data_IF_326835392702
#
_entry.id   IF_326835392702
#
_cell.length_a   1.000
_cell.length_b   1.000
_cell.length_c   1.000
_cell.angle_alpha   90.00
_cell.angle_beta   90.00
_cell.angle_gamma   90.00
#
_symmetry.space_group_name_H-M   'P 1'
#
loop_
_entity.id
_entity.type
_entity.pdbx_description
1 polymer ?
#
# COMPACT_ATOMS: atom_id res chain seq x y z
N UNK A 1 19.96 -6.70 -16.70
CA UNK A 1 20.19 -5.71 -15.46
C UNK A 1 19.19 -6.46 -14.79
N UNK A 2 18.72 -7.54 -14.41
CA UNK A 2 17.84 -8.23 -13.23
C UNK A 2 18.14 -7.80 -11.74
N UNK A 3 17.34 -7.37 -11.33
CA UNK A 3 17.11 -6.94 -9.55
C UNK A 3 15.72 -7.90 -9.61
N UNK A 4 16.04 -8.47 -9.06
CA UNK A 4 15.35 -9.71 -8.16
C UNK A 4 15.10 -9.61 -7.21
N UNK A 5 14.26 -8.61 -6.30
CA UNK A 5 14.20 -8.58 -5.42
C UNK A 5 13.12 -9.66 -4.40
N UNK A 6 13.85 -10.57 -3.32
CA UNK A 6 13.49 -11.90 -2.89
C UNK A 6 12.49 -11.09 -1.89
N UNK A 7 10.89 -11.77 -1.74
CA UNK A 7 10.33 -11.91 -0.62
C UNK A 7 10.81 -12.47 0.03
N UNK A 8 11.73 -12.43 1.46
CA UNK A 8 11.54 -13.08 2.71
C UNK A 8 10.09 -13.45 3.22
N UNK A 9 9.52 -14.09 3.14
CA UNK A 9 8.03 -14.28 3.62
C UNK A 9 8.51 -15.56 4.51
N UNK A 10 9.08 -15.04 5.78
CA UNK A 10 9.19 -15.80 7.00
C UNK A 10 7.56 -16.32 7.50
N UNK A 11 7.34 -17.53 6.80
CA UNK A 11 5.91 -17.94 7.57
C UNK A 11 6.36 -18.63 9.00
N UNK A 12 6.21 -17.85 9.50
CA UNK A 12 5.95 -18.73 10.97
C UNK A 12 4.43 -18.76 11.69
N UNK A 13 3.79 -19.59 12.19
CA UNK A 13 2.56 -19.19 12.09
C UNK A 13 2.37 -19.54 14.33
N UNK A 14 2.24 -17.80 14.04
CA UNK A 14 1.36 -17.32 15.37
C UNK A 14 0.07 -16.40 15.28
N UNK A 15 -0.87 -16.13 16.23
CA UNK A 15 -1.50 -15.24 15.40
C UNK A 15 -0.89 -13.55 15.96
N UNK A 16 -1.11 -12.93 14.84
CA UNK A 16 -0.56 -11.05 15.32
C UNK A 16 0.77 -10.66 15.32
N UNK A 17 1.53 -11.47 13.85
CA UNK A 17 2.53 -10.83 13.42
C UNK A 17 2.42 -10.29 12.24
N UNK A 18 2.44 -9.08 11.80
CA UNK A 18 2.28 -8.27 10.68
C UNK A 18 3.37 -9.30 9.60
N UNK A 19 3.38 -9.26 8.89
CA UNK A 19 4.24 -9.46 7.84
C UNK A 19 5.51 -8.43 7.54
N UNK A 20 6.28 -8.10 7.97
CA UNK A 20 7.60 -7.58 7.83
C UNK A 20 8.23 -7.55 6.51
N UNK A 21 7.51 -6.30 5.59
CA UNK A 21 7.79 -5.28 4.07
C UNK A 21 9.25 -4.84 4.46
N UNK A 22 10.17 -5.17 3.76
CA UNK A 22 11.37 -4.23 3.75
C UNK A 22 10.97 -3.02 2.03
N UNK A 23 10.43 -3.50 1.26
CA UNK A 23 10.69 -2.66 0.38
C UNK A 23 8.87 -2.94 -0.31
N UNK A 24 7.86 -2.03 0.18
CA UNK A 24 6.33 -1.76 -0.10
C UNK A 24 6.05 -1.87 -1.38
N UNK A 25 7.01 -0.53 -1.80
CA UNK A 25 6.61 -0.14 -3.32
C UNK A 25 7.23 -1.21 -4.32
N UNK A 26 8.14 -2.13 -4.11
CA UNK A 26 8.42 -3.01 -5.23
C UNK A 26 7.52 -4.29 -5.18
N UNK A 27 6.38 -4.11 -4.76
CA UNK A 27 5.90 -5.40 -4.85
C UNK A 27 4.95 -5.51 -5.98
N UNK A 28 4.43 -6.96 -6.50
CA UNK A 28 4.40 -6.76 -7.63
C UNK A 28 2.71 -6.73 -7.54
N UNK A 29 1.88 -6.46 -8.48
CA UNK A 29 0.92 -6.03 -8.29
C UNK A 29 -0.65 -7.09 -7.78
N UNK A 30 0.44 -8.03 -8.11
CA UNK A 30 -0.62 -9.58 -7.89
C UNK A 30 -0.57 -9.65 -6.18
N UNK A 31 0.37 -9.15 -6.03
CA UNK A 31 1.03 -9.84 -4.45
C UNK A 31 0.51 -8.78 -3.37
N UNK A 32 0.64 -7.68 -4.00
CA UNK A 32 0.45 -6.49 -3.32
C UNK A 32 -1.56 -6.48 -3.02
N UNK A 33 -2.28 -7.47 -3.92
CA UNK A 33 -3.54 -7.12 -4.01
C UNK A 33 -4.03 -8.30 -2.78
N UNK A 34 -3.18 -9.51 -2.74
CA UNK A 34 -3.10 -10.65 -1.86
C UNK A 34 -2.54 -10.02 -0.17
N UNK A 35 -1.72 -9.50 -0.24
CA UNK A 35 -1.44 -8.46 1.20
C UNK A 35 -2.08 -7.63 1.45
N UNK A 36 -2.29 -7.02 0.52
CA UNK A 36 -3.23 -5.78 1.52
C UNK A 36 -4.56 -6.40 1.72
N UNK A 37 -5.34 -7.24 1.57
CA UNK A 37 -5.75 -8.40 2.17
C UNK A 37 -5.99 -8.81 3.81
N UNK A 38 -4.75 -9.07 3.63
CA UNK A 38 -4.44 -9.52 4.92
C UNK A 38 -4.16 -8.44 5.95
N UNK A 39 -3.68 -7.20 5.22
CA UNK A 39 -3.42 -6.21 6.36
C UNK A 39 -4.85 -5.38 6.51
N UNK A 40 -5.41 -5.16 5.68
CA UNK A 40 -6.91 -4.95 6.29
C UNK A 40 -7.69 -5.65 7.25
N UNK A 41 -7.61 -7.22 7.06
CA UNK A 41 -7.85 -8.01 8.31
C UNK A 41 -7.23 -7.61 9.36
N UNK A 42 -6.41 -7.40 9.71
CA UNK A 42 -5.23 -6.89 11.05
C UNK A 42 -5.78 -5.54 11.42
N UNK A 43 -5.87 -4.18 10.47
CA UNK A 43 -6.23 -3.23 10.82
C UNK A 43 -7.85 -3.36 11.59
N UNK A 44 -8.82 -4.31 11.03
CA UNK A 44 -9.70 -4.33 11.80
C UNK A 44 -9.52 -5.00 13.84
N UNK A 45 -8.18 -5.80 13.77
CA UNK A 45 -8.21 -6.34 15.06
C UNK A 45 -7.49 -5.28 16.02
N UNK A 46 -6.83 -4.64 15.23
CA UNK A 46 -5.16 -3.60 15.81
C UNK A 46 -6.31 -2.34 16.04
N UNK A 47 -5.89 -1.85 17.62
CA UNK A 47 -6.67 -0.53 17.86
C UNK A 47 -5.35 0.30 17.51
N UNK A 48 -6.46 1.49 16.99
CA UNK A 48 -6.31 2.77 16.61
C UNK A 48 -5.34 3.40 17.76
N UNK A 49 -4.08 3.76 17.05
CA UNK A 49 -3.04 4.44 17.91
C UNK A 49 -1.14 3.72 18.18
N UNK A 50 -1.99 2.14 18.08
CA UNK A 50 -0.43 1.28 18.36
C UNK A 50 0.53 1.59 16.91
N UNK A 51 1.37 1.15 17.73
CA UNK A 51 2.43 0.92 16.47
C UNK A 51 2.25 0.02 15.33
N UNK A 52 1.27 -1.12 15.74
CA UNK A 52 1.34 -1.88 14.68
C UNK A 52 -0.11 -2.00 13.85
N UNK A 53 -1.04 -0.86 14.27
CA UNK A 53 -1.71 -0.44 13.66
C UNK A 53 -0.92 0.60 12.29
N UNK A 54 -0.36 1.71 12.78
CA UNK A 54 0.63 2.28 12.09
C UNK A 54 1.36 1.96 11.03
N UNK A 55 1.72 0.80 11.47
CA UNK A 55 2.51 -0.04 10.59
C UNK A 55 1.95 -0.19 9.07
N UNK A 56 0.49 -1.45 9.73
CA UNK A 56 -0.20 -2.06 8.92
C UNK A 56 -0.81 -0.67 7.83
N UNK A 57 -1.33 0.18 8.07
CA UNK A 57 -1.48 1.41 7.89
C UNK A 57 -0.66 1.80 6.48
N UNK A 58 0.69 2.12 7.21
CA UNK A 58 1.18 2.84 6.16
C UNK A 58 1.93 1.57 5.17
N UNK A 59 2.14 0.82 5.68
CA UNK A 59 2.77 -0.76 4.59
C UNK A 59 1.37 -0.70 3.20
N UNK A 60 0.15 -0.73 3.85
CA UNK A 60 -1.06 -0.21 2.64
C UNK A 60 -0.83 0.53 2.16
N UNK A 61 -0.79 2.23 2.34
CA UNK A 61 -0.34 3.11 2.06
C UNK A 61 1.04 2.82 0.50
N UNK A 62 1.73 2.56 0.72
CA UNK A 62 2.80 2.38 0.05
C UNK A 62 2.97 1.76 -0.71
N UNK A 63 2.17 0.11 -0.24
CA UNK A 63 2.16 -1.09 -1.51
C UNK A 63 0.90 -0.37 -2.78
N UNK A 64 0.17 0.41 -2.59
CA UNK A 64 -1.07 0.88 -3.01
C UNK A 64 -0.37 2.59 -3.95
N UNK A 65 0.62 3.09 -3.95
CA UNK A 65 1.04 4.23 -3.98
C UNK A 65 1.57 4.34 -5.58
N UNK A 66 1.63 3.18 -6.05
CA UNK A 66 1.50 2.84 -7.64
C UNK A 66 0.88 2.41 -8.17
N UNK A 67 -0.42 2.14 -7.41
CA UNK A 67 -1.48 2.09 -8.03
C UNK A 67 -2.45 3.51 -8.85
N UNK A 68 -2.15 4.64 -7.20
CA UNK A 68 -2.58 5.99 -8.00
C UNK A 68 -2.09 6.87 -8.84
N UNK A 69 -0.67 6.64 -9.23
CA UNK A 69 0.13 7.37 -10.20
C UNK A 69 -0.08 6.42 -11.14
N UNK A 70 -0.51 5.23 -11.22
CA UNK A 70 -1.12 4.25 -12.78
C UNK A 70 -2.04 4.53 -12.87
N UNK A 71 -3.47 4.98 -12.07
CA UNK A 71 -4.82 5.70 -11.99
C UNK A 71 -4.48 6.87 -12.53
N UNK A 72 -3.53 7.61 -12.26
CA UNK A 72 -3.55 9.37 -12.33
C UNK A 72 -2.94 8.99 -14.20
N UNK A 73 -2.20 8.45 -14.33
CA UNK A 73 -1.95 8.32 -16.16
C UNK A 73 -3.18 8.47 -16.87
N UNK A 74 -4.54 8.10 -16.70
CA UNK A 74 -5.44 7.80 -17.49
C UNK A 74 -6.13 9.12 -17.51
N UNK A 75 -5.74 10.41 -16.93
CA UNK A 75 -6.25 11.95 -16.76
C UNK A 75 -5.68 12.93 -17.35
N UNK A 76 -3.99 12.35 -18.06
CA UNK A 76 -2.73 13.31 -18.62
C UNK A 76 -3.19 14.01 -19.59
N UNK A 77 -4.17 13.55 -20.16
CA UNK A 77 -4.88 14.79 -21.66
C UNK A 77 -5.74 15.84 -21.23
N UNK A 78 -5.57 16.20 -19.56
CA UNK A 78 -6.50 17.64 -19.20
C UNK A 78 -5.58 18.58 -19.25
N UNK A 79 -4.68 18.84 -19.47
CA UNK A 79 -3.40 20.24 -19.38
C UNK A 79 -2.02 19.76 -18.69
N UNK A 80 -1.06 21.18 -19.24
CA UNK A 80 -0.41 21.40 -18.41
C UNK A 80 -0.27 21.74 -16.73
N UNK A 81 0.36 20.84 -15.75
CA UNK A 81 0.07 21.20 -14.46
C UNK A 81 -0.65 20.26 -13.69
N UNK A 82 -1.86 19.82 -14.00
CA UNK A 82 -3.03 19.30 -13.64
C UNK A 82 -3.16 17.70 -12.92
N UNK A 83 -1.69 17.00 -13.23
CA UNK A 83 -1.42 15.75 -12.84
C UNK A 83 -0.68 15.60 -11.61
N UNK A 84 -0.30 16.55 -11.40
CA UNK A 84 0.38 16.57 -9.98
C UNK A 84 -0.70 17.14 -8.53
N UNK A 85 -1.57 17.44 -9.06
CA UNK A 85 -3.33 17.62 -8.40
C UNK A 85 -3.74 16.26 -8.12
N UNK A 86 -4.08 15.84 -9.31
CA UNK A 86 -4.60 14.31 -9.64
C UNK A 86 -4.14 13.32 -8.85
N UNK A 87 -2.82 12.84 -8.42
CA UNK A 87 -1.95 12.30 -8.03
C UNK A 87 -2.47 12.54 -6.81
N UNK A 88 -2.20 13.93 -5.93
CA UNK A 88 -2.21 13.96 -5.15
C UNK A 88 -4.13 13.88 -4.17
N UNK A 89 -4.50 14.45 -5.22
CA UNK A 89 -6.43 14.22 -4.73
C UNK A 89 -6.33 12.23 -4.75
N UNK A 90 -6.17 11.96 -5.91
CA UNK A 90 -5.46 10.27 -5.61
C UNK A 90 -5.12 9.94 -4.32
N UNK A 91 -4.24 10.32 -3.84
CA UNK A 91 -3.70 9.76 -2.43
C UNK A 91 -4.22 10.31 -1.35
N UNK A 92 -4.48 11.21 -1.63
CA UNK A 92 -5.45 11.45 -0.23
C UNK A 92 -6.71 10.72 -0.17
N UNK A 93 -7.62 10.53 -1.00
CA UNK A 93 -8.49 9.21 -1.74
C UNK A 93 -7.73 8.13 -1.29
N UNK A 94 -6.55 7.82 -1.32
CA UNK A 94 -6.58 6.24 -0.94
C UNK A 94 -6.54 6.11 0.47
N UNK A 95 -5.33 7.53 1.06
CA UNK A 95 -5.56 7.10 2.90
C UNK A 95 -6.67 7.35 3.13
N UNK A 96 -7.87 8.07 2.98
CA UNK A 96 -9.25 8.26 3.64
C UNK A 96 -9.85 7.03 3.63
N UNK A 97 -9.60 5.83 1.97
CA UNK A 97 -10.50 4.63 1.84
C UNK A 97 -9.62 3.18 2.84
N UNK A 98 -7.95 3.93 3.23
CA UNK A 98 -7.43 2.61 4.10
C UNK A 98 -8.13 3.15 5.56
N UNK A 99 -8.72 4.50 6.31
CA UNK A 99 -8.58 5.14 7.49
C UNK A 99 -10.12 5.24 7.46
N UNK A 100 -11.28 4.14 6.98
CA UNK A 100 -12.19 4.05 6.97
C UNK A 100 -13.23 3.21 8.54
#
# INVERSE_FOLDING_TARGET
MEATTGIAASAAPAPAVLPQIDDPQKIAPKDARSLSALFFQQLQVLEEGTHEYQYARNTLIEMNLSLVQFAAKRYRNRGDGQMEDIIQVGTIGLIKAIDR
#
